data_IF_854996510683
#
_entry.id   IF_854996510683
#
_cell.length_a   1.000
_cell.length_b   1.000
_cell.length_c   1.000
_cell.angle_alpha   90.00
_cell.angle_beta   90.00
_cell.angle_gamma   90.00
#
_symmetry.space_group_name_H-M   'P 1'
#
loop_
_entity.id
_entity.type
_entity.pdbx_description
1 polymer ?
#
# COMPACT_ATOMS: atom_id res chain seq x y z
N UNK A 1 8.74 19.14 13.23
CA UNK A 1 7.41 18.99 13.56
C UNK A 1 6.62 17.70 12.99
N UNK A 2 6.61 17.81 11.77
CA UNK A 2 6.07 17.29 10.44
C UNK A 2 6.94 16.10 10.55
N UNK A 3 8.36 16.33 10.29
CA UNK A 3 9.74 15.71 9.71
C UNK A 3 9.96 14.52 11.44
N UNK A 4 9.63 14.99 12.37
CA UNK A 4 10.08 14.42 13.52
C UNK A 4 8.93 13.46 13.76
N UNK A 5 7.59 13.97 13.74
CA UNK A 5 6.56 13.33 14.12
C UNK A 5 6.69 11.76 12.87
N UNK A 6 6.87 12.17 11.97
CA UNK A 6 7.28 11.09 10.59
C UNK A 6 8.34 10.04 10.60
N UNK A 7 9.64 10.81 11.21
CA UNK A 7 10.71 10.01 11.69
C UNK A 7 10.57 9.06 12.85
N UNK A 8 9.74 9.28 13.70
CA UNK A 8 9.23 8.61 14.95
C UNK A 8 8.49 7.26 14.70
N UNK A 9 7.24 7.62 13.98
CA UNK A 9 6.47 6.77 13.41
C UNK A 9 7.16 5.71 12.37
N UNK A 10 7.83 5.96 11.52
CA UNK A 10 8.75 5.39 10.74
C UNK A 10 9.78 4.63 11.56
N UNK A 11 10.27 4.77 12.87
CA UNK A 11 10.97 4.18 13.18
C UNK A 11 10.14 3.25 14.45
N UNK A 12 9.19 3.70 14.63
CA UNK A 12 8.27 2.56 15.73
C UNK A 12 7.77 1.32 14.66
N UNK A 13 7.31 1.58 13.69
CA UNK A 13 7.21 0.75 12.40
C UNK A 13 8.10 -0.12 11.88
N UNK A 14 9.45 0.21 11.62
CA UNK A 14 10.26 -0.40 11.68
C UNK A 14 11.00 -1.65 12.46
N UNK A 15 10.78 -1.06 13.67
CA UNK A 15 11.23 -2.24 14.81
C UNK A 15 9.51 -3.10 15.04
N UNK A 16 8.53 -3.02 14.62
CA UNK A 16 7.88 -3.45 14.69
C UNK A 16 7.70 -4.50 13.51
N UNK A 17 8.45 -4.50 12.21
CA UNK A 17 8.73 -4.97 11.14
C UNK A 17 9.90 -5.90 11.26
N UNK A 18 10.61 -5.63 12.12
CA UNK A 18 11.99 -6.45 12.29
C UNK A 18 11.90 -6.93 12.77
N UNK A 19 10.67 -7.14 14.02
CA UNK A 19 9.95 -8.05 14.80
C UNK A 19 9.33 -9.49 14.34
N UNK A 20 8.36 -9.02 13.41
CA UNK A 20 7.46 -9.63 12.28
C UNK A 20 9.12 -10.43 11.84
N UNK A 21 9.33 -10.00 10.86
CA UNK A 21 10.44 -10.77 9.93
C UNK A 21 11.12 -11.77 11.09
N UNK A 22 11.81 -11.79 11.94
CA UNK A 22 12.77 -12.43 13.13
C UNK A 22 11.69 -13.76 13.76
N UNK A 23 10.62 -13.15 13.86
CA UNK A 23 9.67 -14.36 14.56
C UNK A 23 9.27 -15.69 13.38
N UNK A 24 8.98 -15.00 11.90
CA UNK A 24 8.69 -15.94 10.97
C UNK A 24 9.78 -16.49 10.30
N UNK A 25 11.23 -15.93 10.36
CA UNK A 25 12.82 -16.72 10.61
C UNK A 25 12.59 -17.72 11.62
N UNK A 26 12.37 -17.72 12.43
CA UNK A 26 12.91 -18.41 13.32
C UNK A 26 11.88 -19.54 13.52
N UNK A 27 10.49 -19.07 12.93
CA UNK A 27 9.34 -20.35 13.06
C UNK A 27 9.48 -20.89 11.70
N UNK A 28 10.73 -20.75 10.85
CA UNK A 28 10.57 -21.53 9.30
C UNK A 28 9.60 -20.69 8.63
N UNK A 29 8.73 -19.54 8.46
CA UNK A 29 7.48 -19.63 7.62
C UNK A 29 8.08 -19.48 6.84
N UNK A 30 7.14 -19.18 5.69
CA UNK A 30 7.19 -18.53 3.90
C UNK A 30 6.40 -17.65 4.66
N UNK A 31 7.05 -16.21 4.11
CA UNK A 31 6.39 -15.04 4.06
C UNK A 31 6.64 -13.88 2.71
N UNK A 32 5.34 -13.63 2.44
CA UNK A 32 5.54 -12.63 1.19
C UNK A 32 6.22 -11.25 1.71
N UNK A 33 7.35 -10.70 1.48
CA UNK A 33 7.88 -9.54 1.45
C UNK A 33 7.20 -8.41 1.25
N UNK A 34 6.54 -8.47 -0.04
CA UNK A 34 5.43 -7.70 -0.84
C UNK A 34 4.72 -7.17 -0.31
N UNK A 35 3.96 -8.29 0.39
CA UNK A 35 2.65 -7.83 0.76
C UNK A 35 2.91 -7.58 2.71
N UNK A 36 3.56 -7.96 2.99
CA UNK A 36 4.39 -6.84 4.63
C UNK A 36 4.93 -5.56 4.42
N UNK A 37 5.74 -5.79 3.37
CA UNK A 37 6.32 -3.83 3.13
C UNK A 37 5.11 -3.51 2.59
N UNK A 38 3.98 -3.23 1.98
CA UNK A 38 2.88 -2.63 1.38
C UNK A 38 2.43 -2.80 3.05
N UNK A 39 1.67 -3.67 3.77
CA UNK A 39 1.35 -3.23 5.05
C UNK A 39 1.59 -2.38 5.70
N UNK A 40 2.86 -2.45 6.53
CA UNK A 40 3.71 -1.78 6.98
C UNK A 40 4.13 -0.26 6.52
N UNK A 41 3.84 0.13 5.13
CA UNK A 41 3.88 1.35 4.60
C UNK A 41 2.76 1.90 4.98
N UNK A 42 1.96 1.20 4.24
CA UNK A 42 0.47 2.10 4.69
C UNK A 42 -0.14 2.00 6.04
N UNK A 43 0.26 1.65 7.02
CA UNK A 43 0.15 1.68 8.44
C UNK A 43 1.06 2.95 8.88
N UNK A 44 2.07 3.45 8.00
CA UNK A 44 3.06 4.62 8.84
C UNK A 44 2.45 5.82 7.86
N UNK A 45 1.37 5.73 6.72
CA UNK A 45 1.37 6.63 5.94
C UNK A 45 0.14 6.51 6.83
N UNK A 46 -0.76 6.11 7.24
CA UNK A 46 -2.23 6.51 7.86
C UNK A 46 -1.94 7.24 8.73
N UNK A 47 -1.08 6.89 9.65
CA UNK A 47 -0.65 7.43 11.10
C UNK A 47 -0.13 8.49 10.79
N UNK A 48 1.20 8.90 10.06
CA UNK A 48 1.11 10.57 9.83
C UNK A 48 0.47 11.25 8.62
N UNK A 49 -0.48 10.70 7.91
CA UNK A 49 -1.39 11.49 6.61
C UNK A 49 -2.61 11.75 8.16
N UNK A 50 -3.31 10.63 8.48
CA UNK A 50 -4.55 10.38 8.99
C UNK A 50 -4.75 10.93 10.85
N UNK A 51 -3.55 10.80 11.24
CA UNK A 51 -3.45 11.37 12.70
C UNK A 51 -3.84 9.82 13.30
N UNK A 52 -4.14 8.77 13.01
CA UNK A 52 -4.82 7.64 13.35
C UNK A 52 -3.91 6.36 13.85
N UNK A 53 -3.77 6.16 14.70
CA UNK A 53 -2.75 4.74 15.23
C UNK A 53 -4.21 3.32 14.70
N UNK A 54 -3.43 2.88 13.61
CA UNK A 54 -4.28 2.12 13.12
C UNK A 54 -3.38 0.51 14.21
N UNK A 55 -3.83 0.13 15.10
CA UNK A 55 -3.22 -0.86 16.19
C UNK A 55 -4.05 -2.18 15.15
N UNK A 56 -4.56 -2.26 14.48
CA UNK A 56 -5.44 -3.00 13.93
C UNK A 56 -5.75 -3.36 12.58
N UNK A 57 -5.11 -2.84 11.73
CA UNK A 57 -5.61 -2.63 10.39
C UNK A 57 -5.28 -3.29 8.89
N UNK A 58 -5.03 -4.41 8.91
CA UNK A 58 -5.15 -5.13 7.36
C UNK A 58 -6.14 -6.28 7.55
N UNK A 59 -6.88 -6.68 7.92
CA UNK A 59 -7.76 -7.74 7.53
C UNK A 59 -7.11 -8.78 7.82
N UNK A 60 -7.91 -10.29 7.30
CA UNK A 60 -7.36 -11.33 7.08
C UNK A 60 -5.88 -11.15 5.86
N UNK A 61 -4.97 -11.68 5.83
CA UNK A 61 -3.69 -12.09 5.00
C UNK A 61 -4.39 -11.52 3.59
N UNK A 62 -5.34 -12.23 3.63
CA UNK A 62 -6.15 -11.86 2.07
C UNK A 62 -6.88 -10.82 1.67
N UNK A 63 -7.58 -9.61 2.83
CA UNK A 63 -7.53 -8.34 2.77
C UNK A 63 -5.98 -7.65 2.41
N UNK A 64 -5.44 -8.03 2.82
CA UNK A 64 -3.88 -7.06 2.98
C UNK A 64 -3.49 -7.32 1.54
N UNK A 65 -3.64 -8.54 0.95
CA UNK A 65 -2.88 -9.04 -0.02
C UNK A 65 -3.76 -8.60 -1.24
N UNK A 66 -5.29 -8.61 -1.34
CA UNK A 66 -5.94 -8.10 -2.46
C UNK A 66 -5.76 -6.39 -2.19
N UNK A 67 -5.92 -5.63 -1.56
CA UNK A 67 -5.85 -4.55 -1.16
C UNK A 67 -3.94 -4.44 -2.10
N UNK A 68 -2.83 -4.56 -1.67
CA UNK A 68 -1.99 -5.01 -2.09
C UNK A 68 -1.91 -4.53 -3.46
N UNK A 69 -2.79 -5.92 -3.92
CA UNK A 69 -2.79 -5.73 -5.74
C UNK A 69 -3.61 -4.95 -6.71
N UNK A 70 -4.53 -4.46 -5.55
CA UNK A 70 -5.17 -3.19 -6.00
C UNK A 70 -4.27 -2.39 -6.55
N UNK A 71 -3.81 -1.77 -5.46
CA UNK A 71 -3.26 -0.75 -5.21
C UNK A 71 -1.56 -0.70 -6.18
N UNK A 72 -1.49 -1.65 -6.08
CA UNK A 72 0.13 -1.88 -7.53
C UNK A 72 -0.49 -1.53 -8.38
N UNK A 73 -1.55 -2.61 -8.90
CA UNK A 73 -2.04 -2.36 -10.18
C UNK A 73 -2.11 -0.53 -10.82
N UNK A 74 -3.13 -0.21 -9.80
CA UNK A 74 -3.54 1.53 -9.60
C UNK A 74 -2.22 2.59 -10.13
N UNK A 75 -1.26 1.80 -9.35
CA UNK A 75 0.13 2.69 -8.73
C UNK A 75 0.82 2.49 -10.86
N UNK A 76 1.25 1.22 -10.87
CA UNK A 76 1.44 0.96 -12.12
C UNK A 76 0.64 2.11 -13.69
N UNK A 77 -0.75 1.85 -13.86
CA UNK A 77 -1.27 2.45 -14.26
C UNK A 77 -0.85 3.93 -14.31
N UNK A 78 -0.80 4.72 -13.02
CA UNK A 78 -0.67 6.16 -12.65
C UNK A 78 0.57 6.08 -13.14
N UNK A 79 1.70 5.32 -12.94
CA UNK A 79 2.95 5.52 -13.59
C UNK A 79 3.14 5.66 -15.09
N UNK A 80 2.47 4.58 -15.16
CA UNK A 80 2.45 4.53 -17.48
C UNK A 80 1.72 6.72 -17.87
N UNK A 81 0.85 6.74 -17.01
CA UNK A 81 0.53 8.08 -17.69
C UNK A 81 1.74 9.01 -17.93
N UNK A 82 2.58 8.89 -16.84
CA UNK A 82 3.87 10.03 -17.33
C UNK A 82 4.66 9.79 -18.98
N UNK A 83 4.39 8.50 -19.66
CA UNK A 83 4.52 8.07 -21.09
C UNK A 83 3.62 8.36 -21.44
N UNK A 84 2.32 8.24 -21.27
CA UNK A 84 0.88 7.94 -22.09
C UNK A 84 0.23 9.38 -22.29
N UNK A 85 0.36 10.10 -23.02
CA UNK A 85 0.05 11.69 -23.20
C UNK A 85 -1.26 11.64 -23.38
N UNK A 86 -2.10 10.66 -24.29
CA UNK A 86 -2.86 10.22 -23.93
C UNK A 86 -4.23 9.96 -22.67
N UNK A 87 -3.34 9.61 -21.83
CA UNK A 87 -4.27 9.03 -20.81
C UNK A 87 -5.59 9.69 -20.28
N UNK A 88 -5.56 11.54 -20.31
CA UNK A 88 -6.52 11.79 -20.34
C UNK A 88 -8.19 11.62 -21.13
N UNK A 89 -7.62 11.76 -22.24
CA UNK A 89 -8.82 11.26 -23.22
C UNK A 89 -9.17 9.66 -22.96
N UNK A 90 -8.26 8.67 -22.75
CA UNK A 90 -8.62 7.69 -22.33
C UNK A 90 -9.45 7.40 -20.79
N UNK A 91 -9.16 8.08 -20.10
CA UNK A 91 -10.12 8.37 -18.86
C UNK A 91 -11.16 8.72 -19.16
N UNK A 92 -11.31 10.02 -19.80
CA UNK A 92 -12.79 10.31 -20.39
C UNK A 92 -13.85 9.57 -20.54
N UNK A 93 -13.07 8.78 -21.81
CA UNK A 93 -14.04 7.54 -22.25
C UNK A 93 -14.00 7.03 -21.34
N UNK A 94 -13.36 6.26 -20.14
CA UNK A 94 -12.99 4.99 -19.62
C UNK A 94 -13.29 3.58 -20.20
N UNK A 95 -11.97 3.64 -20.95
CA UNK A 95 -11.18 3.11 -21.54
C UNK A 95 -9.69 2.47 -21.53
N UNK A 96 -9.46 1.55 -21.44
CA UNK A 96 -8.14 0.57 -21.27
C UNK A 96 -7.70 0.80 -19.79
N UNK A 97 -6.44 0.86 -19.58
CA UNK A 97 -5.81 1.17 -18.22
C UNK A 97 -6.46 2.39 -17.71
N UNK A 98 -7.54 3.14 -17.98
CA UNK A 98 -8.24 3.67 -17.11
C UNK A 98 -9.03 3.80 -16.69
N UNK A 99 -9.84 2.65 -17.52
CA UNK A 99 -11.21 1.98 -16.77
C UNK A 99 -11.07 0.96 -15.88
N UNK A 100 -10.05 0.50 -15.93
CA UNK A 100 -9.41 -0.45 -15.17
C UNK A 100 -8.53 0.47 -13.55
N UNK A 101 -8.59 1.39 -13.81
CA UNK A 101 -7.78 2.33 -12.58
C UNK A 101 -9.26 2.34 -11.79
N UNK A 102 -10.38 3.09 -12.80
CA UNK A 102 -11.66 3.29 -11.93
C UNK A 102 -12.48 2.26 -11.73
N UNK A 103 -11.87 1.13 -11.54
CA UNK A 103 -12.19 -0.14 -10.91
C UNK A 103 -12.03 -0.15 -9.70
N UNK A 104 -10.32 -0.41 -9.57
CA UNK A 104 -9.43 -0.14 -8.43
C UNK A 104 -9.88 0.57 -7.52
N UNK A 105 -9.87 2.18 -8.02
CA UNK A 105 -10.37 2.67 -6.61
C UNK A 105 -11.43 2.75 -6.53
N UNK A 106 -12.70 1.91 -7.20
CA UNK A 106 -14.15 1.86 -6.37
C UNK A 106 -14.02 0.53 -5.26
N UNK A 107 -13.26 -0.70 -5.85
CA UNK A 107 -12.81 -1.60 -5.26
C UNK A 107 -11.99 -1.73 -3.94
N UNK A 108 -11.00 -0.40 -3.94
CA UNK A 108 -10.36 -0.41 -2.73
C UNK A 108 -11.12 0.41 -1.58
N UNK A 109 -12.12 0.80 -1.06
CA UNK A 109 -12.98 1.02 -0.46
C UNK A 109 -13.40 -0.13 0.75
#
# INVERSE_FOLDING_TARGET
MLRDFSTSAFKTNSVKLARVVSEAAISNQVVDLKAMFMKSTLETVFKIILGVELDSMCGSDEEATRFSDVFDEASAITLFRYVDTFWKIKKFLNIGSEAVLRKNIKTGR
#
